data_IF_004764319333
#
_entry.id   IF_004764319333
#
_cell.length_a   1.000
_cell.length_b   1.000
_cell.length_c   1.000
_cell.angle_alpha   90.00
_cell.angle_beta   90.00
_cell.angle_gamma   90.00
#
_symmetry.space_group_name_H-M   'P 1'
#
loop_
_entity.id
_entity.type
_entity.pdbx_description
1 polymer ?
#
# COMPACT_ATOMS: atom_id res chain seq x y z
N UNK A 1 23.73 13.48 -31.03
CA UNK A 1 24.39 12.75 -29.74
C UNK A 1 23.49 12.98 -28.34
N UNK A 2 22.30 11.91 -28.37
CA UNK A 2 21.45 12.15 -27.61
C UNK A 2 22.36 11.68 -26.02
N UNK A 3 22.15 12.47 -25.06
CA UNK A 3 22.98 12.82 -23.74
C UNK A 3 22.64 11.26 -23.17
N UNK A 4 23.74 10.28 -22.82
CA UNK A 4 23.57 9.14 -22.21
C UNK A 4 23.77 9.73 -20.39
N UNK A 5 24.54 10.62 -20.39
CA UNK A 5 24.27 11.33 -19.18
C UNK A 5 23.15 11.29 -18.49
N UNK A 6 22.04 12.06 -19.25
CA UNK A 6 20.70 12.24 -18.64
C UNK A 6 19.48 10.93 -18.59
N UNK A 7 19.70 9.40 -19.11
CA UNK A 7 19.42 8.36 -18.88
C UNK A 7 20.01 7.83 -17.74
N UNK A 8 21.06 8.15 -17.41
CA UNK A 8 21.95 7.41 -15.94
C UNK A 8 20.95 8.15 -14.55
N UNK A 9 20.75 9.46 -14.45
CA UNK A 9 20.07 10.14 -13.81
C UNK A 9 18.55 9.95 -12.97
N UNK A 10 17.90 9.25 -14.16
CA UNK A 10 16.59 8.70 -14.64
C UNK A 10 16.57 7.31 -13.88
N UNK A 11 17.53 6.62 -13.53
CA UNK A 11 17.71 5.20 -13.42
C UNK A 11 18.13 5.29 -11.85
N UNK A 12 18.42 6.13 -11.36
CA UNK A 12 19.59 5.90 -10.00
C UNK A 12 18.32 6.18 -8.87
N UNK A 13 17.28 6.71 -8.58
CA UNK A 13 15.88 6.33 -7.99
C UNK A 13 15.84 4.82 -7.92
N UNK A 14 15.55 4.24 -9.42
CA UNK A 14 14.99 2.77 -9.60
C UNK A 14 16.53 1.66 -8.96
N UNK A 15 17.54 2.73 -9.19
CA UNK A 15 18.51 1.58 -8.97
C UNK A 15 18.62 1.35 -7.49
N UNK A 16 18.37 2.73 -6.74
CA UNK A 16 18.61 3.17 -5.07
C UNK A 16 17.30 2.37 -4.44
N UNK A 17 16.31 2.25 -5.28
CA UNK A 17 14.96 1.28 -4.68
C UNK A 17 15.11 -0.06 -4.81
N UNK A 18 16.22 -0.87 -5.77
CA UNK A 18 16.68 -1.91 -5.96
C UNK A 18 17.27 -2.48 -4.78
N UNK A 19 18.32 -1.15 -4.37
CA UNK A 19 19.40 -2.09 -3.25
C UNK A 19 18.57 -1.62 -2.17
N UNK A 20 17.66 -0.91 -1.72
CA UNK A 20 16.65 -0.73 -1.05
C UNK A 20 16.06 -1.93 -0.25
N UNK A 21 15.40 -2.56 -1.59
CA UNK A 21 14.52 -4.03 -1.38
C UNK A 21 15.33 -5.01 -0.98
N UNK A 22 16.70 -5.07 -1.60
CA UNK A 22 17.77 -5.92 -0.90
C UNK A 22 18.13 -6.30 0.56
N UNK A 23 18.32 -4.95 0.97
CA UNK A 23 17.87 -5.15 2.15
C UNK A 23 16.73 -5.15 3.29
N UNK A 24 15.42 -5.01 2.76
CA UNK A 24 14.17 -5.06 3.31
C UNK A 24 13.96 -6.37 3.83
N UNK A 25 14.18 -7.00 5.34
CA UNK A 25 13.45 -8.10 6.00
C UNK A 25 12.19 -8.50 4.99
N UNK A 26 12.32 -9.74 4.77
CA UNK A 26 10.24 -10.28 4.49
C UNK A 26 9.87 -9.96 5.44
N UNK A 27 8.30 -9.94 5.31
CA UNK A 27 7.36 -9.85 6.00
C UNK A 27 7.08 -11.25 7.02
N UNK A 28 7.14 -10.67 8.70
CA UNK A 28 7.42 -11.89 9.57
C UNK A 28 6.14 -12.79 9.33
N UNK A 29 4.38 -12.36 8.73
CA UNK A 29 3.60 -13.17 8.41
C UNK A 29 3.61 -13.76 7.23
N UNK A 30 4.23 -13.48 6.42
CA UNK A 30 4.29 -14.78 4.82
C UNK A 30 5.18 -15.52 5.43
N UNK A 31 6.42 -15.47 6.27
CA UNK A 31 7.08 -16.27 6.16
C UNK A 31 6.70 -17.43 7.42
N UNK A 32 5.57 -17.25 8.09
CA UNK A 32 4.18 -17.90 8.81
C UNK A 32 4.02 -18.78 8.18
N UNK A 33 3.43 -17.95 7.18
CA UNK A 33 2.31 -18.40 5.84
C UNK A 33 3.09 -19.64 5.31
N UNK A 34 4.49 -19.80 5.01
CA UNK A 34 5.01 -20.28 4.36
C UNK A 34 5.41 -21.60 5.15
N UNK A 35 5.43 -21.49 6.25
CA UNK A 35 5.81 -22.37 7.35
C UNK A 35 7.05 -22.64 7.49
N UNK A 36 7.78 -21.20 7.55
CA UNK A 36 9.13 -20.73 7.67
C UNK A 36 9.02 -20.42 9.20
N UNK A 37 8.88 -20.66 10.11
CA UNK A 37 8.75 -20.28 11.98
C UNK A 37 9.80 -19.87 12.31
N UNK A 38 10.96 -20.54 12.15
CA UNK A 38 12.81 -20.20 12.71
C UNK A 38 13.18 -18.59 12.25
N UNK A 39 12.84 -18.25 11.13
CA UNK A 39 13.21 -17.39 10.16
C UNK A 39 12.25 -16.28 10.79
N UNK A 40 10.89 -16.34 10.73
CA UNK A 40 10.07 -15.35 10.79
C UNK A 40 9.87 -14.82 12.38
N UNK A 41 10.71 -16.00 13.37
CA UNK A 41 10.86 -15.14 14.72
C UNK A 41 12.00 -14.39 14.98
N UNK A 42 12.86 -15.44 14.06
CA UNK A 42 14.48 -13.98 14.10
C UNK A 42 14.09 -12.81 13.37
N UNK A 43 12.89 -12.77 12.73
CA UNK A 43 12.54 -11.37 11.95
C UNK A 43 11.60 -10.39 12.80
N UNK A 44 10.89 -11.17 13.36
CA UNK A 44 10.23 -10.54 15.03
C UNK A 44 11.15 -10.24 15.87
N UNK A 45 12.26 -11.03 16.73
CA UNK A 45 12.75 -10.22 17.68
C UNK A 45 13.49 -9.30 17.01
N UNK A 46 14.24 -9.43 15.60
CA UNK A 46 14.75 -7.66 15.25
C UNK A 46 14.17 -6.66 15.19
N UNK A 47 12.62 -7.19 14.92
CA UNK A 47 11.44 -5.71 14.42
C UNK A 47 10.89 -5.07 16.14
N UNK A 48 10.84 -6.21 17.20
CA UNK A 48 9.87 -5.54 17.92
C UNK A 48 10.83 -4.93 18.88
N UNK A 49 10.45 -4.14 20.02
CA UNK A 49 11.22 -3.58 21.02
C UNK A 49 12.00 -4.48 22.22
N UNK A 50 10.82 -5.59 22.41
CA UNK A 50 11.12 -6.64 23.74
C UNK A 50 10.48 -7.49 23.22
N UNK A 51 11.55 -8.98 23.46
CA UNK A 51 11.57 -10.53 23.28
C UNK A 51 10.22 -10.63 23.91
N UNK A 52 9.47 -10.09 24.83
CA UNK A 52 8.10 -11.11 24.86
C UNK A 52 7.03 -10.24 24.36
N UNK A 53 7.02 -9.13 23.54
CA UNK A 53 6.19 -8.62 22.24
C UNK A 53 6.28 -8.80 21.10
N UNK A 54 7.34 -9.69 21.12
CA UNK A 54 8.19 -10.92 20.16
C UNK A 54 7.12 -11.89 19.96
N UNK A 55 7.27 -12.85 21.02
CA UNK A 55 6.77 -14.10 21.35
C UNK A 55 5.55 -13.53 20.64
N UNK A 56 4.76 -12.96 21.52
CA UNK A 56 3.06 -12.68 21.38
C UNK A 56 2.52 -12.22 20.39
N UNK A 57 3.24 -11.46 20.35
CA UNK A 57 2.82 -11.29 18.43
C UNK A 57 2.94 -12.73 17.22
N UNK A 58 4.16 -13.32 17.71
CA UNK A 58 4.10 -14.52 17.10
C UNK A 58 3.38 -15.72 17.30
N UNK A 59 2.80 -15.66 18.15
CA UNK A 59 1.87 -16.47 18.95
C UNK A 59 0.50 -16.50 18.28
N UNK A 60 0.39 -14.66 18.09
CA UNK A 60 -1.28 -14.46 17.33
C UNK A 60 -1.43 -14.95 15.97
N UNK A 61 -0.03 -14.58 15.23
CA UNK A 61 -0.05 -14.83 13.63
C UNK A 61 0.44 -16.51 13.78
N UNK A 62 0.68 -17.31 14.44
CA UNK A 62 0.70 -18.36 14.14
C UNK A 62 -1.21 -19.04 14.58
N UNK A 63 -1.71 -18.52 15.01
CA UNK A 63 -3.11 -18.45 15.67
C UNK A 63 -4.24 -18.43 14.63
N UNK A 64 -3.58 -17.17 13.66
CA UNK A 64 -4.51 -16.53 12.43
C UNK A 64 -3.82 -17.55 11.82
N UNK A 65 -3.05 -17.83 11.63
CA UNK A 65 -3.05 -19.13 10.24
C UNK A 65 -3.24 -20.70 10.80
N UNK A 66 -3.89 -20.77 11.88
CA UNK A 66 -4.13 -22.07 12.37
C UNK A 66 -3.01 -23.31 12.76
N UNK A 67 -1.95 -22.81 13.04
CA UNK A 67 -1.11 -23.83 13.30
C UNK A 67 -1.02 -24.09 14.76
N UNK A 68 -1.40 -25.17 15.33
CA UNK A 68 -1.24 -26.00 16.77
C UNK A 68 -0.01 -25.19 17.83
N UNK A 69 -0.30 -24.60 18.70
CA UNK A 69 0.70 -23.80 19.30
C UNK A 69 1.98 -24.88 19.72
N UNK A 70 2.26 -26.53 19.55
CA UNK A 70 2.75 -27.30 20.55
C UNK A 70 3.64 -27.46 19.26
N UNK A 71 3.69 -27.46 17.55
CA UNK A 71 4.42 -27.43 16.73
C UNK A 71 5.77 -26.76 17.13
N UNK A 72 6.94 -26.99 17.89
CA UNK A 72 7.97 -26.52 17.80
C UNK A 72 9.17 -26.79 16.74
N UNK A 73 8.56 -27.27 15.78
CA UNK A 73 9.50 -27.34 14.49
C UNK A 73 9.73 -26.23 13.57
N UNK A 74 10.68 -25.83 13.21
CA UNK A 74 11.43 -24.90 12.87
C UNK A 74 10.71 -24.75 11.30
N UNK A 75 10.38 -25.70 10.64
CA UNK A 75 9.48 -25.60 9.74
C UNK A 75 8.41 -26.76 9.72
N UNK A 76 7.23 -26.15 9.05
CA UNK A 76 5.79 -26.94 9.14
C UNK A 76 5.68 -27.00 7.82
N UNK A 77 5.55 -28.28 7.43
CA UNK A 77 5.09 -28.12 5.96
C UNK A 77 3.47 -28.46 5.77
N UNK A 78 2.97 -26.77 6.24
CA UNK A 78 1.53 -26.24 5.47
C UNK A 78 1.53 -26.68 4.10
N UNK A 79 0.63 -27.67 4.06
CA UNK A 79 0.12 -28.39 2.58
C UNK A 79 0.08 -27.16 1.98
N UNK A 80 0.18 -26.37 0.86
CA UNK A 80 0.04 -25.18 -0.04
C UNK A 80 -1.15 -25.74 -0.69
N UNK A 81 -2.37 -25.59 0.13
CA UNK A 81 -3.44 -25.39 -0.80
C UNK A 81 -3.92 -24.58 -0.94
N UNK A 82 -3.90 -23.68 -1.74
CA UNK A 82 -4.88 -22.91 -2.72
C UNK A 82 -5.33 -21.81 -2.34
N UNK A 83 -4.95 -21.61 -0.85
CA UNK A 83 -5.55 -19.84 -0.29
C UNK A 83 -5.70 -18.76 -1.37
N UNK A 84 -4.71 -19.06 -2.41
CA UNK A 84 -4.24 -17.63 -3.08
C UNK A 84 -5.29 -17.94 -4.29
N UNK A 85 -5.85 -18.79 -4.94
CA UNK A 85 -6.29 -19.13 -6.61
C UNK A 85 -8.07 -19.04 -5.83
N UNK A 86 -7.96 -19.29 -4.23
CA UNK A 86 -9.67 -19.74 -3.77
C UNK A 86 -10.03 -18.46 -3.38
N UNK A 87 -9.14 -17.40 -2.66
CA UNK A 87 -9.41 -16.00 -2.08
C UNK A 87 -10.15 -15.42 -3.40
N UNK A 88 -8.94 -14.70 -4.69
CA UNK A 88 -9.43 -14.21 -5.44
C UNK A 88 -10.63 -14.81 -6.04
N UNK A 89 -10.67 -16.16 -6.11
CA UNK A 89 -11.78 -17.07 -6.46
C UNK A 89 -13.20 -16.59 -5.98
N UNK A 90 -13.56 -16.28 -4.47
CA UNK A 90 -14.21 -16.06 -3.24
C UNK A 90 -14.27 -14.90 -3.22
N UNK A 91 -13.16 -13.77 -3.55
CA UNK A 91 -13.79 -12.23 -3.56
C UNK A 91 -14.41 -11.68 -4.46
N UNK A 92 -14.30 -12.16 -5.95
CA UNK A 92 -14.82 -12.02 -7.10
C UNK A 92 -15.85 -12.63 -7.28
N UNK A 93 -16.53 -14.25 -7.02
CA UNK A 93 -18.02 -14.97 -6.90
C UNK A 93 -18.67 -14.68 -5.53
N UNK A 94 -18.01 -14.33 -4.39
CA UNK A 94 -18.90 -14.43 -3.35
C UNK A 94 -18.50 -13.46 -2.87
N UNK A 95 -18.37 -12.14 -2.52
CA UNK A 95 -17.80 -11.34 -1.06
C UNK A 95 -18.54 -11.10 -0.80
N UNK A 96 -17.93 -11.44 1.15
CA UNK A 96 -18.97 -11.41 1.78
C UNK A 96 -19.43 -9.86 1.92
N UNK A 97 -20.78 -9.50 2.72
CA UNK A 97 -21.39 -8.11 2.59
C UNK A 97 -20.82 -7.21 3.36
N UNK A 98 -19.48 -7.23 3.87
CA UNK A 98 -18.64 -6.19 4.76
C UNK A 98 -17.52 -6.01 3.84
N UNK A 99 -16.98 -7.14 3.13
CA UNK A 99 -16.05 -6.43 1.91
C UNK A 99 -16.66 -6.51 0.93
N UNK A 100 -17.91 -6.50 0.17
CA UNK A 100 -18.46 -6.03 -0.60
C UNK A 100 -18.27 -4.44 -0.69
N UNK A 101 -18.83 -4.15 0.44
CA UNK A 101 -18.52 -2.72 0.75
C UNK A 101 -17.67 -2.10 0.74
N UNK A 102 -16.66 -2.50 0.82
CA UNK A 102 -15.16 -2.07 1.68
C UNK A 102 -14.02 -2.03 -0.12
N UNK A 103 -14.50 -2.75 -1.11
CA UNK A 103 -14.10 -3.27 -2.40
C UNK A 103 -14.61 -2.01 -3.55
N UNK A 104 -15.88 -1.85 -3.11
CA UNK A 104 -16.86 -0.68 -3.93
C UNK A 104 -16.27 0.71 -3.15
N UNK A 105 -16.09 0.98 -2.06
CA UNK A 105 -15.60 2.21 -1.64
C UNK A 105 -13.72 2.60 -2.10
N UNK A 106 -13.14 1.14 -2.03
CA UNK A 106 -12.01 1.82 -2.61
C UNK A 106 -12.06 1.41 -3.87
N UNK A 107 -12.67 1.10 -4.65
CA UNK A 107 -12.58 1.11 -6.41
C UNK A 107 -12.99 2.47 -6.36
N UNK A 108 -14.45 2.95 -5.89
CA UNK A 108 -14.98 3.77 -5.98
C UNK A 108 -14.07 5.55 -5.86
N UNK A 109 -13.31 5.06 -4.88
CA UNK A 109 -12.66 6.21 -4.37
C UNK A 109 -11.54 6.46 -5.53
N UNK A 110 -10.61 5.41 -5.92
CA UNK A 110 -9.65 5.52 -6.96
C UNK A 110 -10.47 5.75 -7.98
N UNK A 111 -11.77 5.65 -8.68
CA UNK A 111 -12.32 6.08 -10.08
C UNK A 111 -12.82 7.49 -9.72
N UNK A 112 -12.84 7.73 -8.32
CA UNK A 112 -12.78 9.36 -8.24
C UNK A 112 -11.55 10.34 -8.10
N UNK A 113 -10.82 9.05 -7.93
CA UNK A 113 -9.25 10.09 -7.68
C UNK A 113 -8.54 10.50 -9.27
N UNK A 114 -9.16 9.19 -10.14
CA UNK A 114 -8.31 9.37 -11.70
C UNK A 114 -9.77 10.42 -12.01
N UNK A 115 -10.89 10.39 -12.15
CA UNK A 115 -12.02 10.96 -12.79
C UNK A 115 -11.88 12.30 -12.87
N UNK A 116 -10.66 13.15 -11.33
CA UNK A 116 -10.72 14.53 -11.61
C UNK A 116 -9.40 14.96 -12.55
N UNK A 117 -9.10 13.98 -13.44
CA UNK A 117 -8.47 14.66 -14.71
C UNK A 117 -7.20 14.95 -14.46
N UNK A 118 -6.93 15.32 -13.00
CA UNK A 118 -5.32 15.78 -12.33
C UNK A 118 -3.90 15.35 -13.41
N UNK A 119 -4.37 14.01 -13.76
CA UNK A 119 -3.09 13.67 -15.03
C UNK A 119 -2.94 14.36 -15.91
N UNK A 120 -4.08 14.64 -16.83
CA UNK A 120 -4.36 15.42 -18.09
C UNK A 120 -3.85 16.73 -17.69
N UNK A 121 -4.24 17.44 -16.71
CA UNK A 121 -4.03 18.92 -16.43
C UNK A 121 -2.25 19.41 -16.48
N UNK A 122 -1.69 17.76 -15.48
CA UNK A 122 0.07 17.92 -15.54
C UNK A 122 0.34 18.00 -16.51
N UNK A 123 -0.29 16.78 -17.46
CA UNK A 123 0.57 16.41 -18.85
C UNK A 123 0.58 17.70 -19.93
N UNK A 124 -0.68 18.22 -19.70
CA UNK A 124 -1.23 19.52 -21.05
C UNK A 124 -0.74 21.11 -20.60
N UNK A 125 -0.59 20.90 -18.92
CA UNK A 125 0.28 22.28 -18.50
C UNK A 125 1.19 22.73 -19.12
N UNK A 126 1.89 22.15 -19.76
CA UNK A 126 3.53 22.78 -20.16
C UNK A 126 3.42 23.54 -21.40
N UNK A 127 2.21 22.70 -21.99
CA UNK A 127 1.66 22.64 -23.70
C UNK A 127 1.11 23.95 -23.49
N UNK A 128 -0.03 24.30 -22.72
CA UNK A 128 -0.46 25.74 -22.70
C UNK A 128 0.14 26.68 -22.23
N UNK A 129 1.12 26.78 -21.60
CA UNK A 129 2.28 27.73 -20.94
C UNK A 129 3.20 28.12 -22.09
N UNK A 130 3.23 26.73 -22.78
CA UNK A 130 4.25 27.48 -23.99
C UNK A 130 3.40 28.21 -24.82
N UNK A 131 2.20 27.85 -25.60
CA UNK A 131 0.93 28.64 -26.23
C UNK A 131 1.21 29.69 -25.51
N UNK A 132 0.87 30.11 -24.32
CA UNK A 132 0.90 31.52 -23.59
C UNK A 132 1.79 32.20 -23.89
N UNK A 133 3.09 32.02 -24.74
CA UNK A 133 4.18 32.84 -24.67
C UNK A 133 5.05 32.82 -24.37
N UNK A 134 5.45 31.87 -23.10
CA UNK A 134 6.62 31.68 -22.07
C UNK A 134 7.34 30.91 -22.81
N UNK A 135 8.66 31.47 -23.04
CA UNK A 135 9.37 30.93 -24.07
C UNK A 135 11.23 30.38 -22.95
N UNK A 136 11.00 30.44 -21.53
CA UNK A 136 11.56 30.05 -20.75
C UNK A 136 11.41 28.88 -19.84
N UNK A 137 12.48 27.43 -19.86
CA UNK A 137 12.39 26.17 -19.66
C UNK A 137 11.94 26.30 -18.34
N UNK A 138 12.42 27.13 -17.44
CA UNK A 138 12.77 27.25 -16.13
C UNK A 138 11.46 27.91 -15.31
N UNK A 139 10.88 29.33 -16.34
CA UNK A 139 9.88 29.53 -15.59
C UNK A 139 8.09 28.49 -16.23
N UNK A 140 8.45 27.35 -17.20
CA UNK A 140 7.54 26.52 -17.41
C UNK A 140 7.34 25.67 -16.73
N UNK A 141 8.87 25.38 -16.08
CA UNK A 141 8.99 23.95 -14.72
C UNK A 141 8.56 24.45 -13.52
N UNK A 142 8.48 25.89 -13.26
CA UNK A 142 7.75 26.03 -11.37
C UNK A 142 6.65 26.50 -11.65
N UNK A 143 5.91 26.78 -13.34
CA UNK A 143 4.55 27.24 -13.24
C UNK A 143 4.05 25.76 -13.32
N UNK A 144 4.20 24.33 -13.85
CA UNK A 144 3.74 23.27 -13.64
C UNK A 144 3.99 22.68 -12.26
N UNK A 145 5.03 22.96 -11.51
CA UNK A 145 4.73 22.40 -9.92
C UNK A 145 4.11 23.52 -9.30
N UNK A 146 3.75 24.62 -9.25
CA UNK A 146 3.11 25.45 -8.75
C UNK A 146 1.47 24.99 -9.19
N UNK A 147 0.63 24.91 -10.24
CA UNK A 147 -0.07 24.19 -10.68
C UNK A 147 -0.21 22.80 -10.01
N UNK A 148 0.39 21.54 -10.19
CA UNK A 148 0.37 20.33 -9.22
C UNK A 148 0.08 20.73 -7.95
N UNK A 149 1.39 21.67 -7.27
CA UNK A 149 0.92 21.92 -6.01
C UNK A 149 -1.02 22.37 -5.42
N UNK A 150 -1.28 23.01 -6.31
CA UNK A 150 -2.13 23.94 -6.40
C UNK A 150 -3.47 22.91 -5.98
N UNK A 151 -3.08 21.94 -7.31
CA UNK A 151 -4.36 21.05 -7.64
C UNK A 151 -4.13 20.15 -6.42
N UNK A 152 -3.11 19.47 -5.48
CA UNK A 152 -3.15 18.71 -4.58
C UNK A 152 -3.64 19.03 -3.24
N UNK A 153 -3.09 20.38 -3.10
CA UNK A 153 -3.68 20.65 -2.03
C UNK A 153 -5.09 21.25 -1.94
N UNK A 154 -6.08 21.39 -2.91
CA UNK A 154 -7.46 21.38 -3.27
C UNK A 154 -8.05 20.19 -2.82
N UNK A 155 -7.29 18.65 -3.64
CA UNK A 155 -7.63 17.22 -3.46
C UNK A 155 -7.96 16.75 -2.05
N UNK A 156 -6.31 17.03 -1.15
CA UNK A 156 -6.61 17.08 -0.25
C UNK A 156 -7.67 17.23 1.21
N UNK A 157 -7.85 19.05 0.79
CA UNK A 157 -8.40 19.59 1.63
C UNK A 157 -10.04 18.88 1.13
N UNK A 158 -10.38 18.72 -0.05
CA UNK A 158 -11.83 18.14 0.00
C UNK A 158 -11.72 16.60 0.83
N UNK A 159 -10.89 15.81 0.53
CA UNK A 159 -10.55 15.01 0.99
C UNK A 159 -10.60 14.49 2.48
N UNK A 160 -10.11 15.60 3.28
CA UNK A 160 -9.08 15.54 4.60
C UNK A 160 -11.35 15.79 5.05
N UNK A 161 -11.75 16.77 4.48
CA UNK A 161 -13.24 17.54 4.76
C UNK A 161 -14.34 16.09 4.71
N UNK A 162 -14.29 15.11 3.56
CA UNK A 162 -15.02 14.13 3.68
C UNK A 162 -15.07 13.20 4.21
N UNK A 163 -13.51 13.03 4.75
CA UNK A 163 -13.34 12.38 5.76
C UNK A 163 -13.59 12.19 6.88
N UNK A 164 -13.45 14.09 7.58
CA UNK A 164 -13.87 14.17 8.38
C UNK A 164 -15.18 14.22 8.93
N UNK A 165 -16.11 13.97 7.75
CA UNK A 165 -17.73 13.88 7.78
C UNK A 165 -18.01 12.53 7.90
N UNK A 166 -17.12 11.66 6.72
CA UNK A 166 -17.21 10.09 7.57
C UNK A 166 -16.49 9.46 8.31
N UNK A 167 -16.07 9.94 8.70
CA UNK A 167 -15.51 9.69 10.71
C UNK A 167 -16.42 8.90 11.32
N UNK A 168 -17.30 9.86 11.72
CA UNK A 168 -18.44 9.45 11.92
C UNK A 168 -19.23 8.23 11.98
N UNK A 169 -19.28 7.92 10.65
CA UNK A 169 -20.22 6.48 10.16
C UNK A 169 -19.11 5.34 10.11
N UNK A 170 -17.78 5.78 9.33
CA UNK A 170 -16.91 4.58 9.28
C UNK A 170 -16.82 4.07 11.06
N UNK A 171 -16.32 4.90 12.05
CA UNK A 171 -15.92 4.30 13.76
C UNK A 171 -17.46 4.04 13.89
N UNK A 172 -18.47 3.88 13.66
CA UNK A 172 -19.86 3.06 13.64
C UNK A 172 -19.76 1.64 13.42
N UNK A 173 -19.10 1.50 11.68
CA UNK A 173 -18.96 0.43 10.96
C UNK A 173 -17.24 -0.48 11.78
N UNK A 174 -16.33 0.53 12.44
CA UNK A 174 -15.46 -0.48 12.80
C UNK A 174 -15.71 -0.89 13.86
N UNK A 175 -16.01 0.14 15.09
CA UNK A 175 -15.85 -0.85 16.24
C UNK A 175 -17.31 -2.19 16.42
N UNK A 176 -18.18 -2.56 15.43
CA UNK A 176 -18.92 -3.83 15.37
C UNK A 176 -18.14 -5.04 14.61
N UNK A 177 -17.16 -5.02 13.93
CA UNK A 177 -16.27 -5.96 12.92
C UNK A 177 -15.12 -6.20 13.82
N UNK A 178 -13.86 -5.18 14.60
CA UNK A 178 -13.00 -5.81 15.39
C UNK A 178 -13.33 -6.53 16.73
N UNK A 179 -14.74 -5.99 17.38
CA UNK A 179 -15.07 -7.60 18.41
C UNK A 179 -15.58 -8.83 17.95
N UNK A 180 -15.38 -9.07 16.92
CA UNK A 180 -15.60 -10.17 16.75
C UNK A 180 -14.67 -11.45 15.55
N UNK A 181 -13.51 -10.16 15.30
CA UNK A 181 -11.89 -11.04 14.99
C UNK A 181 -11.20 -11.16 15.88
N UNK A 182 -11.34 -10.18 17.11
CA UNK A 182 -10.36 -10.88 18.12
C UNK A 182 -10.68 -11.71 19.10
#
# INVERSE_FOLDING_TARGET
MRNADADVLQQLPSLALAFGILKMPESPRWLIMQGRLGDAKSILLRVSNSKEEAEIRFSDIKAAAGIPENCTADTVKLSTQTRGEGVWKELLLRPTPPVRWMLLAAVGIHFFEHATGIEAVVLYSPRIFKKAGVHSKHKLLLATVKCFNFSLTFQILNSDLRWTRMRGSFMFLARGTWYRIC
#
